data_IF_127648254339
#
_entry.id   IF_127648254339
#
_cell.length_a   1.000
_cell.length_b   1.000
_cell.length_c   1.000
_cell.angle_alpha   90.00
_cell.angle_beta   90.00
_cell.angle_gamma   90.00
#
_symmetry.space_group_name_H-M   'P 1'
#
loop_
_entity.id
_entity.type
_entity.pdbx_description
1 polymer ?
#
# COMPACT_ATOMS: atom_id res chain seq x y z
N UNK A 1 26.94 14.28 21.17
CA UNK A 1 26.22 13.66 20.97
C UNK A 1 25.35 13.25 20.69
N UNK A 2 25.72 13.45 20.03
CA UNK A 2 24.91 12.91 20.33
C UNK A 2 24.11 12.06 20.29
N UNK A 3 25.10 12.14 20.14
CA UNK A 3 24.78 10.84 20.70
C UNK A 3 23.19 10.88 20.43
N UNK A 4 22.85 11.54 20.71
CA UNK A 4 21.67 11.65 20.78
C UNK A 4 21.29 12.30 19.17
N UNK A 5 21.34 11.51 18.23
CA UNK A 5 20.82 11.60 16.83
C UNK A 5 19.16 10.55 17.30
N UNK A 6 18.37 10.70 16.52
CA UNK A 6 16.98 10.92 16.63
C UNK A 6 17.01 9.64 16.27
N UNK A 7 17.62 9.03 15.22
CA UNK A 7 17.84 7.55 14.63
C UNK A 7 18.05 6.39 15.46
N UNK A 8 18.60 6.84 16.62
CA UNK A 8 19.01 5.79 17.75
C UNK A 8 17.82 5.49 18.72
N UNK A 9 17.08 6.15 18.67
CA UNK A 9 15.69 5.79 19.46
C UNK A 9 14.39 5.84 18.85
N UNK A 10 14.08 5.20 17.58
CA UNK A 10 13.21 4.95 16.32
C UNK A 10 12.75 4.04 17.11
N UNK A 11 11.61 4.07 17.30
CA UNK A 11 10.58 2.64 17.89
C UNK A 11 10.81 1.72 16.95
N UNK A 12 10.20 0.64 17.30
CA UNK A 12 10.53 -0.64 16.29
C UNK A 12 9.37 -0.10 15.18
N UNK A 13 8.61 0.69 14.96
CA UNK A 13 7.85 0.96 13.67
C UNK A 13 8.73 1.35 12.72
N UNK A 14 9.54 2.73 12.82
CA UNK A 14 10.04 3.38 12.26
C UNK A 14 11.30 2.90 11.65
N UNK A 15 11.91 1.57 12.56
CA UNK A 15 13.05 0.97 12.35
C UNK A 15 12.77 -0.01 11.05
N UNK A 16 13.90 -0.14 10.10
CA UNK A 16 13.75 -1.13 9.48
C UNK A 16 12.94 -0.67 7.77
N UNK A 17 12.16 -1.35 7.27
CA UNK A 17 11.67 -0.81 5.94
C UNK A 17 10.15 -0.13 5.90
N UNK A 18 10.20 0.68 5.47
CA UNK A 18 8.59 1.12 5.46
C UNK A 18 7.94 0.81 5.80
N UNK A 19 6.45 1.41 6.25
CA UNK A 19 5.47 0.56 6.68
C UNK A 19 4.28 0.93 5.33
N UNK A 20 3.58 0.19 5.11
CA UNK A 20 2.31 0.73 4.09
C UNK A 20 1.20 0.12 5.11
N UNK A 21 -0.39 1.05 5.07
CA UNK A 21 -0.69 0.65 6.03
C UNK A 21 -2.58 0.21 5.30
N UNK A 22 -2.58 -0.56 5.82
CA UNK A 22 -3.85 -1.80 4.97
C UNK A 22 -5.12 -2.08 6.23
N UNK A 23 -6.47 -1.56 5.88
CA UNK A 23 -7.53 -2.06 6.62
C UNK A 23 -7.62 -3.58 6.54
N UNK A 24 -7.42 -4.26 7.82
CA UNK A 24 -7.42 -5.52 7.76
C UNK A 24 -8.48 -6.64 6.50
N UNK A 25 -9.17 -5.40 6.33
CA UNK A 25 -10.31 -6.51 5.35
C UNK A 25 -9.82 -6.56 4.07
N UNK A 26 -8.78 -6.07 3.91
CA UNK A 26 -7.95 -6.46 2.46
C UNK A 26 -6.82 -7.86 2.53
N UNK A 27 -6.36 -8.21 3.89
CA UNK A 27 -5.35 -9.33 4.04
C UNK A 27 -5.70 -10.38 3.58
N UNK A 28 -6.62 -10.87 3.10
CA UNK A 28 -6.85 -11.96 2.26
C UNK A 28 -6.78 -11.74 0.76
N UNK A 29 -6.74 -10.78 0.29
CA UNK A 29 -6.80 -10.55 -0.95
C UNK A 29 -5.44 -10.28 -1.09
N UNK A 30 -4.60 -9.90 -0.21
CA UNK A 30 -3.01 -9.12 -0.95
C UNK A 30 -2.16 -10.65 -0.49
N UNK A 31 -3.22 -11.88 0.60
CA UNK A 31 -2.47 -13.11 0.73
C UNK A 31 -2.31 -13.64 -0.60
N UNK A 32 -3.75 -13.79 -1.22
CA UNK A 32 -4.29 -14.76 -2.42
C UNK A 32 -3.55 -14.32 -3.65
N UNK A 33 -3.07 -12.77 -3.27
CA UNK A 33 -2.84 -11.97 -4.54
C UNK A 33 -3.37 -11.38 -5.58
N UNK A 34 -4.81 -11.39 -5.38
CA UNK A 34 -5.56 -11.23 -5.69
C UNK A 34 -5.55 -9.27 -5.63
N UNK A 35 -5.07 -8.89 -4.81
CA UNK A 35 -4.30 -7.40 -4.49
C UNK A 35 -2.67 -7.48 -4.84
N UNK A 36 -2.76 -6.90 -5.69
CA UNK A 36 -1.16 -6.48 -5.54
C UNK A 36 -0.66 -5.24 -6.52
N UNK A 37 -1.74 -4.21 -5.86
CA UNK A 37 -1.57 -2.69 -6.10
C UNK A 37 -2.38 -2.23 -5.29
N UNK A 38 -1.91 -0.88 -4.83
CA UNK A 38 -2.84 -0.02 -3.35
C UNK A 38 -2.78 1.56 -4.48
N UNK A 39 -3.50 2.23 -4.54
CA UNK A 39 -3.43 3.36 -4.50
C UNK A 39 -3.61 4.34 -3.68
N UNK A 40 -2.48 5.52 -3.43
CA UNK A 40 -2.73 5.81 -2.75
C UNK A 40 -2.54 7.57 -2.83
N UNK A 41 -3.32 8.74 -1.99
CA UNK A 41 -3.32 10.05 -1.97
C UNK A 41 -2.73 10.73 -1.24
N UNK A 42 -1.41 11.57 -1.58
CA UNK A 42 -0.74 12.18 -0.76
C UNK A 42 -0.29 11.15 0.73
N UNK A 43 0.29 10.07 0.21
CA UNK A 43 0.90 9.47 0.94
C UNK A 43 2.33 7.89 0.13
N UNK A 44 3.06 9.03 -0.07
CA UNK A 44 4.02 8.43 -1.11
C UNK A 44 4.93 7.28 -0.26
N UNK A 45 5.07 6.36 -1.28
CA UNK A 45 5.78 5.11 -1.05
C UNK A 45 7.44 5.24 -1.44
N UNK A 46 7.93 4.55 -1.65
CA UNK A 46 9.71 3.92 -2.20
C UNK A 46 9.72 2.66 -2.66
N UNK A 47 10.10 2.60 -3.91
CA UNK A 47 10.72 1.09 -4.16
C UNK A 47 11.52 1.24 -3.48
N UNK A 48 11.42 -0.51 -3.59
CA UNK A 48 12.45 -1.63 -2.45
C UNK A 48 11.68 -2.36 -1.12
N UNK A 49 12.14 -2.82 -0.36
CA UNK A 49 11.56 -3.32 0.64
C UNK A 49 10.92 -2.49 1.49
N UNK A 50 9.72 -3.05 1.76
CA UNK A 50 8.38 -2.58 2.85
C UNK A 50 7.70 -3.33 4.11
N UNK A 51 6.97 -2.50 4.42
CA UNK A 51 5.95 -3.94 5.60
C UNK A 51 4.44 -3.47 5.32
N UNK A 52 4.04 -4.50 5.22
CA UNK A 52 2.52 -3.77 4.32
C UNK A 52 1.32 -4.59 6.42
N UNK A 53 0.69 -3.46 7.03
CA UNK A 53 0.53 -3.74 8.15
C UNK A 53 -0.98 -3.72 8.00
N UNK A 54 -1.78 -4.61 8.49
CA UNK A 54 -3.27 -4.63 8.86
C UNK A 54 -3.18 -4.09 10.06
N UNK A 55 -4.26 -3.44 10.26
CA UNK A 55 -3.94 -2.94 11.49
C UNK A 55 -5.47 -3.86 12.06
N UNK A 56 -5.26 -4.92 12.61
CA UNK A 56 -6.40 -5.84 13.59
C UNK A 56 -5.45 -5.93 14.56
N UNK A 57 -6.53 -6.90 15.55
CA UNK A 57 -5.75 -7.01 17.08
C UNK A 57 -6.00 -8.80 17.00
N UNK A 58 -4.93 -9.23 16.65
CA UNK A 58 -3.49 -8.66 16.62
C UNK A 58 -2.93 -8.26 15.16
N UNK A 59 -2.19 -6.99 15.13
CA UNK A 59 -1.93 -7.04 14.00
C UNK A 59 -1.09 -7.62 13.06
N UNK A 60 -1.27 -7.77 11.83
CA UNK A 60 -0.80 -8.70 11.06
C UNK A 60 0.43 -7.74 10.05
N UNK A 61 2.26 -8.36 10.19
CA UNK A 61 2.68 -7.66 9.06
C UNK A 61 2.84 -8.56 8.30
N UNK A 62 3.08 -8.09 6.95
CA UNK A 62 3.62 -9.01 5.90
C UNK A 62 5.12 -7.99 5.35
N UNK A 63 6.04 -8.89 5.13
CA UNK A 63 7.38 -8.26 4.36
C UNK A 63 7.04 -8.60 3.06
N UNK A 64 7.35 -7.32 2.09
CA UNK A 64 6.96 -7.26 0.65
C UNK A 64 8.22 -6.59 0.32
N UNK A 65 7.96 -6.42 -0.96
CA UNK A 65 8.83 -5.26 -1.91
C UNK A 65 8.10 -4.34 -2.89
N UNK A 66 8.01 -3.44 -2.36
CA UNK A 66 8.11 -2.41 -3.41
C UNK A 66 7.91 -2.28 -5.13
N UNK A 67 7.61 -3.39 -5.68
CA UNK A 67 8.28 -3.09 -7.06
C UNK A 67 8.07 -1.89 -8.52
N UNK A 68 6.83 -1.09 -8.32
CA UNK A 68 6.51 -0.02 -8.99
C UNK A 68 5.81 0.62 -8.35
N UNK A 69 6.07 2.25 -8.88
CA UNK A 69 5.08 3.56 -8.28
C UNK A 69 5.19 4.35 -9.70
N UNK A 70 3.81 4.77 -9.86
CA UNK A 70 3.07 5.41 -11.36
C UNK A 70 2.40 6.33 -10.54
N UNK A 71 2.59 7.42 -10.47
CA UNK A 71 2.10 8.44 -10.40
C UNK A 71 1.23 9.03 -11.83
N UNK A 72 -0.33 9.05 -11.51
CA UNK A 72 -0.95 9.23 -12.34
C UNK A 72 -2.65 10.35 -11.60
N UNK A 73 -3.22 10.94 -12.72
CA UNK A 73 -4.43 11.02 -12.28
C UNK A 73 -5.45 10.39 -11.45
N UNK A 74 -6.41 10.91 -10.83
CA UNK A 74 -7.79 9.77 -10.66
C UNK A 74 -8.41 9.16 -12.17
N UNK A 75 -8.86 10.49 -12.35
CA UNK A 75 -9.38 10.02 -13.78
C UNK A 75 -8.83 9.36 -14.92
N UNK A 76 -7.23 8.78 -14.64
CA UNK A 76 -6.64 8.22 -15.60
C UNK A 76 -6.48 6.64 -14.89
N UNK A 77 -7.02 6.62 -14.16
CA UNK A 77 -6.63 4.91 -13.72
C UNK A 77 -7.88 3.85 -13.77
N UNK A 78 -7.52 3.03 -14.33
CA UNK A 78 -7.87 1.80 -15.68
C UNK A 78 -8.73 0.83 -14.66
N UNK A 79 -9.30 -0.31 -15.96
CA UNK A 79 -9.72 -1.27 -15.21
C UNK A 79 -9.02 -2.59 -14.85
N UNK A 80 -7.65 -2.13 -15.27
CA UNK A 80 -6.54 -3.11 -14.77
C UNK A 80 -6.23 -2.70 -13.88
N UNK A 81 -6.33 -1.16 -13.50
CA UNK A 81 -5.61 -0.87 -12.24
C UNK A 81 -6.59 -1.58 -11.15
N UNK A 82 -7.92 -1.43 -11.32
CA UNK A 82 -9.25 -1.81 -10.39
C UNK A 82 -8.87 -3.34 -10.17
N UNK A 83 -8.66 -4.02 -11.20
CA UNK A 83 -8.19 -5.28 -10.93
C UNK A 83 -7.05 -5.65 -10.62
N UNK A 84 -6.07 -5.38 -10.76
CA UNK A 84 -5.01 -5.57 -9.38
C UNK A 84 -5.17 -5.34 -8.16
N UNK A 85 -6.08 -4.38 -7.73
CA UNK A 85 -6.64 -4.56 -6.55
C UNK A 85 -7.66 -4.77 -6.16
N UNK A 86 -8.21 -5.97 -6.72
CA UNK A 86 -9.40 -6.96 -6.72
C UNK A 86 -10.70 -6.48 -7.09
N UNK A 87 -10.87 -5.27 -7.62
CA UNK A 87 -12.15 -5.03 -7.73
C UNK A 87 -11.99 -5.21 -9.41
N UNK A 88 -13.26 -4.78 -10.12
CA UNK A 88 -13.62 -4.88 -11.41
C UNK A 88 -13.22 -3.54 -12.45
N UNK A 89 -13.91 -2.58 -12.25
CA UNK A 89 -13.64 -1.60 -12.78
C UNK A 89 -12.94 -0.45 -12.27
N UNK A 90 -12.30 0.84 -13.05
CA UNK A 90 -12.07 1.66 -12.84
C UNK A 90 -13.19 2.91 -11.74
N UNK A 91 -14.37 2.86 -12.16
CA UNK A 91 -15.38 3.49 -11.35
C UNK A 91 -15.20 2.74 -9.58
N UNK A 92 -15.14 1.58 -9.85
CA UNK A 92 -15.32 0.81 -8.75
C UNK A 92 -14.01 1.43 -7.42
N UNK A 93 -13.07 1.33 -8.32
CA UNK A 93 -11.98 1.70 -7.65
C UNK A 93 -11.84 3.40 -7.19
N UNK A 94 -12.42 4.18 -8.32
CA UNK A 94 -12.56 6.12 -7.95
C UNK A 94 -13.66 5.73 -6.34
N UNK A 95 -14.58 5.05 -6.46
CA UNK A 95 -15.72 5.34 -5.68
C UNK A 95 -14.64 4.69 -4.42
N UNK A 96 -14.04 3.68 -4.32
CA UNK A 96 -13.03 2.97 -2.95
C UNK A 96 -12.45 4.83 -2.34
N UNK A 97 -11.57 4.98 -3.01
CA UNK A 97 -11.13 5.91 -3.40
C UNK A 97 -11.49 7.14 -2.17
N UNK A 98 -12.49 7.80 -2.79
CA UNK A 98 -13.39 8.95 -2.40
C UNK A 98 -13.82 8.30 -0.82
N UNK A 99 -13.73 6.81 -0.45
CA UNK A 99 -14.18 6.37 0.74
C UNK A 99 -13.36 6.72 1.75
N UNK A 100 -12.11 6.43 1.23
CA UNK A 100 -11.07 6.92 2.02
C UNK A 100 -10.61 8.56 2.15
N UNK A 101 -10.53 8.73 1.15
CA UNK A 101 -10.37 10.66 0.75
C UNK A 101 -11.40 11.41 0.28
N UNK A 102 -12.99 11.56 1.01
CA UNK A 102 -13.70 12.23 0.53
C UNK A 102 -13.77 13.33 -0.20
N UNK A 103 -12.63 14.14 0.02
CA UNK A 103 -12.37 15.29 -1.01
C UNK A 103 -12.03 15.26 -2.08
N UNK A 104 -11.70 14.00 -2.93
CA UNK A 104 -10.73 13.69 -3.85
C UNK A 104 -11.51 14.17 -5.11
N UNK A 105 -10.82 14.63 -5.85
CA UNK A 105 -11.30 14.84 -7.46
C UNK A 105 -10.40 14.26 -8.45
N UNK A 106 -11.19 13.88 -9.51
CA UNK A 106 -10.79 13.19 -10.58
C UNK A 106 -9.50 14.28 -11.04
N UNK A 107 -9.13 14.95 -10.96
CA UNK A 107 -7.88 16.01 -11.36
C UNK A 107 -6.90 16.01 -10.42
N UNK A 108 -7.02 15.21 -9.41
CA UNK A 108 -5.89 15.33 -8.11
C UNK A 108 -4.95 13.78 -8.71
N UNK A 109 -3.81 13.82 -8.22
CA UNK A 109 -2.76 13.11 -8.43
C UNK A 109 -2.80 12.35 -7.85
N UNK A 110 -2.72 10.72 -7.55
CA UNK A 110 -2.37 9.79 -6.99
C UNK A 110 -0.92 8.69 -7.15
N UNK A 111 -0.40 7.87 -6.66
CA UNK A 111 0.38 6.92 -6.43
C UNK A 111 -0.39 5.44 -6.47
N UNK A 112 0.33 5.02 -8.22
CA UNK A 112 -0.36 3.61 -7.87
C UNK A 112 0.99 2.41 -7.42
N UNK A 113 1.44 2.16 -6.62
CA UNK A 113 1.82 1.55 -5.79
C UNK A 113 1.42 -0.16 -5.92
N UNK A 114 2.51 -0.87 -6.79
CA UNK A 114 2.92 -2.46 -7.32
C UNK A 114 3.81 -3.03 -6.52
N UNK A 115 3.06 -3.88 -5.41
CA UNK A 115 4.03 -4.55 -4.39
C UNK A 115 3.84 -6.02 -4.71
N UNK A 116 4.77 -6.88 -4.21
CA UNK A 116 4.43 -8.57 -3.77
C UNK A 116 5.33 -8.50 -2.48
N UNK A 117 4.52 -9.86 -1.93
CA UNK A 117 4.63 -10.03 -0.73
C UNK A 117 5.76 -10.70 -0.61
N UNK A 118 6.98 -10.96 0.54
CA UNK A 118 7.40 -12.07 0.75
C UNK A 118 7.46 -13.26 1.30
N UNK A 119 6.64 -14.05 1.08
CA UNK A 119 6.29 -15.30 1.76
C UNK A 119 7.06 -16.44 1.21
N UNK A 120 7.77 -16.00 2.05
CA UNK A 120 8.75 -17.45 2.07
C UNK A 120 7.94 -18.53 2.42
N UNK A 121 7.71 -18.63 3.66
CA UNK A 121 6.93 -20.09 4.13
C UNK A 121 5.80 -20.85 3.01
N UNK A 122 5.34 -20.16 2.20
CA UNK A 122 4.58 -20.86 1.33
C UNK A 122 5.16 -21.11 0.11
N UNK A 123 5.87 -20.60 -0.35
CA UNK A 123 7.04 -20.84 -1.56
C UNK A 123 8.21 -22.33 -0.36
N UNK A 124 8.69 -22.17 0.19
CA UNK A 124 9.69 -23.63 0.74
C UNK A 124 8.81 -24.44 0.89
#
# INVERSE_FOLDING_TARGET
>A
MNGLDPSLYQDPETAGPPIIRFNPRYLEDVRSGAKTKTTRFRDPAQLGPARLVFESDPEVVLPAEVTGIRHCLVSDLTNQDAQAEGLTTAAELREGLKGHYPDLAGTDEVDVITFQINDKTGAA
#
